data_IF_580215965065
#
_entry.id   IF_580215965065
#
_cell.length_a   1.000
_cell.length_b   1.000
_cell.length_c   1.000
_cell.angle_alpha   90.00
_cell.angle_beta   90.00
_cell.angle_gamma   90.00
#
_symmetry.space_group_name_H-M   'P 1'
#
loop_
_entity.id
_entity.type
_entity.pdbx_description
1 polymer ?
#
# COMPACT_ATOMS: atom_id res chain seq x y z
N UNK A 1 1.03 1.16 9.44
CA UNK A 1 1.62 0.41 9.91
C UNK A 1 2.95 0.77 10.59
N UNK A 2 3.82 1.38 10.39
CA UNK A 2 5.02 2.10 11.22
C UNK A 2 4.53 3.09 12.66
N UNK A 3 3.46 3.70 12.00
CA UNK A 3 3.26 4.53 13.17
C UNK A 3 2.59 3.44 14.65
N UNK A 4 3.57 3.84 15.52
CA UNK A 4 3.32 3.27 16.42
C UNK A 4 2.15 4.07 17.78
N UNK A 5 2.05 5.22 17.29
CA UNK A 5 1.05 5.85 18.41
C UNK A 5 -0.18 5.94 17.58
N UNK A 6 -1.39 6.06 18.44
CA UNK A 6 -2.63 6.38 18.25
C UNK A 6 -2.74 7.57 17.59
N UNK A 7 -3.39 7.29 15.91
CA UNK A 7 -3.29 8.63 14.66
C UNK A 7 -4.33 9.31 15.41
N UNK A 8 -5.75 8.79 15.64
CA UNK A 8 -6.95 9.93 16.31
C UNK A 8 -6.51 10.99 17.11
N UNK A 9 -5.91 10.45 18.06
CA UNK A 9 -4.88 11.30 19.18
C UNK A 9 -4.66 12.71 18.42
N UNK A 10 -3.68 12.31 17.62
CA UNK A 10 -3.13 13.57 17.00
C UNK A 10 -3.38 14.24 16.21
N UNK A 11 -4.61 13.60 14.91
CA UNK A 11 -5.19 14.13 13.85
C UNK A 11 -6.47 15.65 15.12
N UNK A 12 -6.98 14.77 15.68
CA UNK A 12 -8.23 15.47 17.09
C UNK A 12 -6.96 16.93 17.90
N UNK A 13 -5.82 16.68 18.21
CA UNK A 13 -5.42 17.68 18.85
C UNK A 13 -4.83 18.39 17.48
N UNK A 14 -4.69 17.90 16.03
CA UNK A 14 -4.25 18.92 15.07
C UNK A 14 -5.62 20.49 15.02
N UNK A 15 -6.87 19.25 14.73
CA UNK A 15 -7.68 20.22 14.52
C UNK A 15 -8.57 21.08 15.66
N UNK A 16 -7.88 20.99 17.04
CA UNK A 16 -7.81 22.07 17.87
C UNK A 16 -6.95 22.77 18.16
N UNK A 17 -6.07 22.85 17.44
CA UNK A 17 -4.65 23.60 17.60
C UNK A 17 -3.62 23.67 18.59
N UNK A 18 -4.08 22.51 19.30
CA UNK A 18 -3.32 21.69 20.63
C UNK A 18 -2.42 20.62 20.36
N UNK A 19 -1.78 20.69 19.20
CA UNK A 19 -0.49 19.80 18.94
C UNK A 19 0.44 19.54 19.70
N UNK A 20 1.00 21.18 19.93
CA UNK A 20 2.16 21.03 21.01
C UNK A 20 1.99 20.52 22.46
N UNK A 21 0.58 20.08 23.05
CA UNK A 21 0.56 19.69 24.11
C UNK A 21 0.33 18.01 24.21
N UNK A 22 0.80 17.50 22.68
CA UNK A 22 1.20 15.86 23.16
C UNK A 22 3.17 15.95 23.00
N UNK A 23 2.84 14.19 23.52
CA UNK A 23 3.98 13.65 23.13
C UNK A 23 4.90 13.41 21.88
N UNK A 24 5.96 13.62 21.80
CA UNK A 24 6.01 13.20 20.17
C UNK A 24 5.84 11.87 19.62
N UNK A 25 5.58 11.54 18.64
CA UNK A 25 4.85 10.34 17.59
C UNK A 25 6.18 9.47 17.90
N UNK A 26 5.44 8.00 18.50
CA UNK A 26 6.32 6.57 18.02
C UNK A 26 6.35 5.88 17.04
N UNK A 27 7.46 5.78 16.33
CA UNK A 27 7.78 5.03 15.46
C UNK A 27 8.35 3.39 15.50
N UNK A 28 7.76 2.48 14.82
CA UNK A 28 8.33 1.36 15.35
C UNK A 28 9.61 1.67 14.14
N UNK A 29 10.86 0.75 14.46
CA UNK A 29 11.95 0.59 13.81
C UNK A 29 12.40 -0.25 12.37
N UNK A 30 10.61 -1.00 12.01
CA UNK A 30 10.92 -1.63 10.92
C UNK A 30 10.60 -0.73 9.64
N UNK A 31 10.71 -1.06 8.10
CA UNK A 31 10.96 -0.05 7.02
C UNK A 31 9.63 -0.59 6.42
N UNK A 32 9.05 0.28 5.59
CA UNK A 32 7.61 -0.06 5.20
C UNK A 32 7.89 0.73 3.66
N UNK A 33 7.39 0.06 2.91
CA UNK A 33 7.43 -0.07 1.43
C UNK A 33 6.00 -0.17 0.72
N UNK A 34 5.20 0.86 -0.32
CA UNK A 34 4.05 0.80 -0.93
C UNK A 34 4.27 1.10 -2.12
N UNK A 35 3.98 -0.65 -2.65
CA UNK A 35 3.87 -0.82 -4.23
C UNK A 35 2.27 -0.23 -4.54
N UNK A 36 2.26 0.43 -5.72
CA UNK A 36 1.01 0.79 -6.22
C UNK A 36 0.50 -0.40 -7.08
N UNK A 37 -0.10 -0.71 -7.35
CA UNK A 37 -0.74 -2.01 -8.39
C UNK A 37 -1.94 -0.83 -9.10
N UNK A 38 -1.79 -0.66 -10.74
CA UNK A 38 -2.44 -0.04 -11.48
C UNK A 38 -3.45 -0.45 -12.50
N UNK A 39 -4.62 -0.10 -13.28
CA UNK A 39 -4.80 -0.54 -14.20
C UNK A 39 -3.87 -0.45 -15.71
N UNK A 40 -3.41 -1.05 -16.44
CA UNK A 40 -2.57 -0.74 -17.60
C UNK A 40 -3.20 0.00 -18.72
N UNK A 41 -2.56 1.33 -19.00
CA UNK A 41 -2.77 3.01 -19.88
C UNK A 41 -2.99 3.70 -18.57
N UNK A 42 -3.21 3.73 -17.50
CA UNK A 42 -2.74 4.87 -16.53
C UNK A 42 -1.62 5.28 -16.84
N UNK A 43 -1.30 6.46 -16.64
CA UNK A 43 -2.50 7.78 -16.40
C UNK A 43 -3.49 8.10 -17.91
N UNK A 44 -3.73 7.46 -18.64
CA UNK A 44 -4.01 7.95 -19.78
C UNK A 44 -5.36 7.29 -20.09
N UNK A 45 -5.76 6.55 -20.83
CA UNK A 45 -6.97 5.54 -20.80
C UNK A 45 -6.80 4.27 -20.30
N UNK A 46 -7.55 3.60 -19.63
CA UNK A 46 -7.15 2.12 -18.89
C UNK A 46 -8.77 1.45 -19.01
N UNK A 47 -8.35 0.04 -18.90
CA UNK A 47 -9.89 -0.83 -18.38
C UNK A 47 -10.23 -0.89 -16.99
N UNK A 48 -11.43 -0.92 -16.90
CA UNK A 48 -11.91 -0.97 -15.54
C UNK A 48 -13.15 -2.46 -15.98
N UNK A 49 -13.29 -3.30 -15.04
CA UNK A 49 -14.22 -4.14 -14.61
C UNK A 49 -13.49 -5.73 -14.58
N UNK A 50 -11.98 -5.57 -14.58
CA UNK A 50 -11.45 -6.74 -14.11
C UNK A 50 -11.23 -7.58 -13.16
N UNK A 51 -11.45 -8.44 -12.99
CA UNK A 51 -12.01 -9.54 -11.01
C UNK A 51 -10.64 -9.60 -10.69
N UNK A 52 -10.08 -9.10 -9.62
CA UNK A 52 -9.00 -8.74 -8.98
C UNK A 52 -9.29 -10.33 -8.05
N UNK A 53 -8.21 -11.11 -8.13
CA UNK A 53 -8.36 -12.15 -7.41
C UNK A 53 -6.86 -12.34 -6.80
N UNK A 54 -6.55 -13.45 -5.79
CA UNK A 54 -5.07 -13.41 -5.13
C UNK A 54 -5.10 -12.54 -3.64
N UNK A 55 -6.21 -11.46 -3.49
CA UNK A 55 -5.98 -10.54 -2.09
C UNK A 55 -6.05 -11.53 -1.06
N UNK A 56 -6.49 -12.78 -0.82
CA UNK A 56 -6.42 -13.40 0.62
C UNK A 56 -4.89 -14.17 0.73
N UNK A 57 -4.28 -13.60 0.04
CA UNK A 57 -3.06 -14.83 0.03
C UNK A 57 -1.85 -13.64 0.72
N UNK A 58 -2.18 -12.30 0.84
CA UNK A 58 -0.77 -11.54 1.26
C UNK A 58 0.05 -11.84 2.30
N UNK A 59 0.96 -12.01 2.77
CA UNK A 59 1.51 -12.42 3.44
C UNK A 59 1.00 -11.64 5.22
N UNK A 60 0.99 -11.94 6.23
CA UNK A 60 0.91 -11.33 7.92
C UNK A 60 1.42 -9.89 7.85
N UNK A 61 2.73 -9.95 6.90
CA UNK A 61 3.57 -8.65 7.28
C UNK A 61 3.08 -7.83 6.24
N UNK A 62 2.09 -7.97 5.27
CA UNK A 62 1.53 -6.81 4.14
C UNK A 62 -0.42 -6.78 4.64
N UNK A 63 0.28 -5.44 3.90
CA UNK A 63 -1.56 -5.06 3.87
C UNK A 63 -1.87 -4.76 2.67
N UNK A 64 -2.85 -4.64 1.77
CA UNK A 64 -3.60 -4.54 0.54
C UNK A 64 -4.71 -3.26 0.51
N UNK A 65 -4.38 -2.33 0.39
CA UNK A 65 -4.62 -0.97 0.54
C UNK A 65 -5.98 -0.57 -0.13
N UNK A 66 -7.53 -0.94 -0.62
CA UNK A 66 -8.20 -0.63 -1.48
C UNK A 66 -7.79 1.15 -2.17
N UNK A 67 -8.22 1.38 -2.98
CA UNK A 67 -7.82 2.64 -3.63
C UNK A 67 -9.24 2.42 -5.09
N UNK A 68 -8.90 2.53 -6.27
CA UNK A 68 -9.76 2.56 -7.35
C UNK A 68 -10.44 1.20 -7.60
N UNK A 69 -11.03 0.27 -6.26
CA UNK A 69 -11.91 -1.03 -6.09
C UNK A 69 -13.35 -0.56 -6.62
N UNK A 70 -13.92 -1.78 -6.53
CA UNK A 70 -15.44 -1.87 -6.28
C UNK A 70 -15.91 -2.78 -6.08
N UNK A 71 -16.98 -3.48 -5.45
CA UNK A 71 -17.28 -4.84 -4.94
C UNK A 71 -18.51 -5.12 -6.04
N UNK A 72 -18.62 -6.09 -6.67
CA UNK A 72 -19.80 -6.54 -7.92
C UNK A 72 -20.45 -8.00 -7.46
N UNK A 73 -21.26 -8.34 -6.89
CA UNK A 73 -21.50 -9.40 -6.71
C UNK A 73 -20.72 -10.48 -5.93
N UNK A 74 -19.57 -10.05 -4.59
CA UNK A 74 -19.29 -10.79 -3.80
C UNK A 74 -17.69 -11.06 -4.59
N UNK A 75 -17.74 -10.43 -5.80
CA UNK A 75 -16.16 -10.26 -6.76
C UNK A 75 -15.66 -8.68 -6.61
N UNK A 76 -14.65 -8.78 -6.11
CA UNK A 76 -13.56 -7.18 -6.28
C UNK A 76 -13.39 -7.24 -8.13
N UNK A 77 -13.83 -5.70 -8.10
CA UNK A 77 -12.76 -5.42 -9.54
C UNK A 77 -12.40 -4.15 -9.72
N UNK A 78 -11.23 -4.21 -10.84
CA UNK A 78 -11.21 -2.50 -10.60
C UNK A 78 -11.81 -1.58 -11.76
N UNK A 79 -12.08 -0.42 -10.36
CA UNK A 79 -12.71 0.46 -10.89
C UNK A 79 -12.18 2.13 -11.02
N UNK A 80 -10.40 1.86 -11.32
CA UNK A 80 -9.71 3.21 -11.16
C UNK A 80 -8.33 3.05 -11.92
N UNK A 81 -7.98 3.79 -11.91
CA UNK A 81 -6.38 3.72 -12.61
C UNK A 81 -5.50 3.28 -11.58
N UNK A 82 -5.08 4.17 -10.52
CA UNK A 82 -4.48 3.20 -9.18
C UNK A 82 -5.89 2.15 -8.74
N UNK A 83 -5.43 0.94 -8.40
CA UNK A 83 -6.65 0.16 -8.12
C UNK A 83 -5.83 -0.31 -6.42
N UNK A 84 -5.23 -0.83 -6.40
CA UNK A 84 -4.39 -0.92 -4.99
C UNK A 84 -3.01 -0.23 -4.24
N UNK A 85 -2.57 -0.26 -3.29
CA UNK A 85 -2.06 -0.13 -2.52
C UNK A 85 -1.50 -1.24 -2.11
N UNK A 86 -0.31 -2.36 -2.20
CA UNK A 86 0.13 -3.13 -1.72
C UNK A 86 1.29 -2.86 -0.78
N UNK A 87 1.17 -2.44 0.60
CA UNK A 87 1.99 -1.97 1.86
C UNK A 87 2.76 -2.82 2.72
N UNK A 88 4.41 -3.18 2.20
CA UNK A 88 4.43 -4.53 3.77
C UNK A 88 5.81 -3.28 4.17
N UNK A 89 5.91 -4.10 5.72
CA UNK A 89 6.48 -3.94 6.61
C UNK A 89 8.52 -5.42 6.64
N UNK A 90 9.37 -4.85 6.81
CA UNK A 90 10.47 -5.54 7.17
C UNK A 90 11.34 -5.27 8.04
N UNK A 91 12.41 -5.78 8.56
CA UNK A 91 13.22 -5.32 9.14
C UNK A 91 14.40 -4.52 8.70
N UNK A 92 14.81 -4.46 7.81
CA UNK A 92 15.64 -3.75 6.43
C UNK A 92 14.41 -3.05 5.54
N UNK A 93 15.17 -1.76 5.02
CA UNK A 93 14.42 -1.49 3.57
C UNK A 93 14.36 -3.02 2.44
N UNK A 94 15.40 -3.66 2.62
CA UNK A 94 15.49 -4.63 1.95
C UNK A 94 14.33 -5.63 1.91
N UNK A 95 14.04 -5.92 2.97
CA UNK A 95 13.10 -6.69 3.32
C UNK A 95 11.86 -6.34 3.20
N UNK A 96 11.19 -5.18 3.44
CA UNK A 96 10.26 -4.32 2.92
C UNK A 96 9.69 -4.37 1.27
N UNK A 97 11.10 -4.06 1.21
CA UNK A 97 10.73 -4.40 -0.64
C UNK A 97 10.73 -5.56 -1.47
N UNK A 98 10.99 -6.73 -0.84
CA UNK A 98 10.77 -8.10 -1.36
C UNK A 98 9.89 -8.22 -0.71
N UNK A 99 8.82 -8.16 0.52
CA UNK A 99 8.04 -8.56 1.17
C UNK A 99 6.99 -8.03 0.23
N UNK A 100 6.50 -6.55 -0.74
CA UNK A 100 5.78 -5.93 -1.13
C UNK A 100 5.87 -6.81 -2.53
N UNK A 101 6.84 -7.13 -3.04
CA UNK A 101 6.79 -7.22 -4.18
C UNK A 101 6.58 -8.67 -4.27
N UNK A 102 6.86 -9.54 -3.21
CA UNK A 102 5.83 -10.92 -3.31
C UNK A 102 4.34 -10.95 -3.03
N UNK A 103 4.11 -9.88 -2.31
CA UNK A 103 2.72 -10.23 -1.60
C UNK A 103 2.06 -9.26 -3.34
N UNK A 104 2.46 -8.37 -3.93
CA UNK A 104 1.69 -8.11 -5.32
C UNK A 104 2.22 -8.71 -6.20
N UNK A 105 2.79 -10.10 -6.47
CA UNK A 105 3.03 -10.91 -7.37
C UNK A 105 1.40 -11.87 -7.32
N UNK A 106 1.36 -12.15 -5.90
CA UNK A 106 -0.19 -13.06 -5.80
C UNK A 106 -1.56 -12.36 -6.18
N UNK A 107 -1.16 -10.86 -6.35
CA UNK A 107 -2.28 -10.60 -7.12
C UNK A 107 -2.57 -10.76 -8.24
N UNK A 108 -3.84 -10.66 -8.76
CA UNK A 108 -4.18 -10.37 -10.52
C UNK A 108 -5.19 -9.90 -10.86
N UNK A 109 -5.03 -9.37 -11.62
CA UNK A 109 -6.09 -9.35 -12.74
C UNK A 109 -5.66 -8.93 -14.22
N UNK A 110 -6.55 -8.95 -15.24
CA UNK A 110 -5.86 -8.98 -16.87
C UNK A 110 -5.15 -7.61 -17.22
N UNK A 111 -5.73 -6.91 -16.62
CA UNK A 111 -4.94 -5.39 -16.68
C UNK A 111 -4.15 -4.84 -15.56
N UNK A 112 -3.44 -5.64 -14.71
CA UNK A 112 -2.60 -5.42 -13.88
C UNK A 112 -0.99 -4.71 -14.54
N UNK A 113 -0.68 -3.77 -13.81
CA UNK A 113 0.89 -2.47 -14.28
C UNK A 113 1.33 -2.71 -12.93
N UNK A 114 2.15 -2.79 -12.42
CA UNK A 114 3.04 -2.09 -11.46
C UNK A 114 4.70 -1.64 -11.73
N UNK A 115 5.03 -0.69 -11.31
CA UNK A 115 6.51 -0.84 -11.50
C UNK A 115 7.37 -1.83 -10.84
N UNK A 116 8.43 -2.35 -11.13
CA UNK A 116 9.56 -2.93 -10.40
C UNK A 116 10.95 -2.54 -9.50
N UNK A 117 10.82 -1.20 -9.44
CA UNK A 117 11.63 -0.26 -8.98
C UNK A 117 11.42 0.39 -7.74
N UNK A 118 10.89 0.20 -7.37
CA UNK A 118 9.90 0.75 -5.79
C UNK A 118 10.89 0.59 -4.40
N UNK A 119 11.70 1.64 -3.80
CA UNK A 119 12.36 1.19 -3.34
C UNK A 119 14.25 0.99 -3.76
N UNK A 120 14.16 0.57 -4.26
CA UNK A 120 15.35 0.39 -5.08
C UNK A 120 16.82 1.38 -4.92
N UNK A 121 15.96 2.93 -5.26
CA UNK A 121 17.14 4.07 -5.09
C UNK A 121 17.69 4.00 -3.86
N UNK A 122 16.46 3.69 -2.83
CA UNK A 122 17.13 3.87 -1.11
C UNK A 122 17.81 2.94 -1.06
N UNK A 123 17.99 1.66 -1.60
CA UNK A 123 19.07 0.62 -0.83
C UNK A 123 20.30 1.07 -1.30
N UNK A 124 20.56 1.71 -2.12
CA UNK A 124 22.05 2.43 -2.40
C UNK A 124 22.41 3.68 -1.34
N UNK A 125 21.79 4.02 -0.67
CA UNK A 125 21.82 5.36 0.46
C UNK A 125 22.40 4.45 1.38
N UNK A 126 21.99 2.88 2.00
CA UNK A 126 22.29 2.25 3.01
C UNK A 126 23.64 2.23 3.31
#
# INVERSE_FOLDING_TARGET
MRLNSDLYKYLKASSEGKLNDLSEISWKNESAVCIVLASNGYPNSYPKGDEITGLSDASPNSFVFHAGTKNKDGKIISNGGRVLGVTALGDSLKDAINNAYSTAEKIHWENKYQRNDIGKKGISYL
#
